data_IF_071879118958
#
_entry.id   IF_071879118958
#
_cell.length_a   1.000
_cell.length_b   1.000
_cell.length_c   1.000
_cell.angle_alpha   90.00
_cell.angle_beta   90.00
_cell.angle_gamma   90.00
#
_symmetry.space_group_name_H-M   'P 1'
#
loop_
_entity.id
_entity.type
_entity.pdbx_description
1 polymer ?
#
# COMPACT_ATOMS: atom_id res chain seq x y z
N UNK A 1 -9.20 52.26 29.87
CA UNK A 1 -8.99 50.86 29.66
C UNK A 1 -9.98 50.28 28.86
N UNK A 2 -11.05 50.33 28.66
CA UNK A 2 -12.35 49.33 28.06
C UNK A 2 -12.14 49.02 26.60
N UNK A 3 -11.25 50.57 26.08
CA UNK A 3 -11.04 50.25 24.46
C UNK A 3 -9.96 49.87 24.09
N UNK A 4 -8.68 49.84 24.74
CA UNK A 4 -7.73 48.48 24.89
C UNK A 4 -8.02 47.20 24.67
N UNK A 5 -8.64 47.20 25.55
CA UNK A 5 -9.18 45.71 25.79
C UNK A 5 -9.79 45.08 24.23
N UNK A 6 -11.21 45.68 24.08
CA UNK A 6 -11.75 45.51 22.53
C UNK A 6 -11.39 45.44 21.46
N UNK A 7 -9.77 46.33 21.16
CA UNK A 7 -9.53 46.24 20.10
C UNK A 7 -8.34 45.27 20.41
N UNK A 8 -8.13 44.73 21.30
CA UNK A 8 -7.00 43.52 21.49
C UNK A 8 -7.83 42.20 21.39
N UNK A 9 -9.06 42.62 21.72
CA UNK A 9 -10.23 41.14 21.40
C UNK A 9 -10.23 41.05 20.18
N UNK A 10 -10.30 42.38 19.43
CA UNK A 10 -10.76 41.95 18.03
C UNK A 10 -9.90 41.77 17.13
N UNK A 11 -8.39 42.05 17.47
CA UNK A 11 -7.00 41.62 16.95
C UNK A 11 -6.72 40.28 16.90
N UNK A 12 -7.09 39.48 18.08
CA UNK A 12 -6.78 38.32 18.08
C UNK A 12 -8.21 37.67 17.54
N UNK A 13 -9.67 37.90 17.02
CA UNK A 13 -10.45 37.33 16.39
C UNK A 13 -9.57 36.96 14.99
N UNK A 14 -9.15 38.25 14.40
CA UNK A 14 -8.69 38.18 13.09
C UNK A 14 -7.47 37.67 12.55
N UNK A 15 -6.48 37.33 13.81
CA UNK A 15 -5.26 35.83 13.74
C UNK A 15 -5.46 35.14 13.18
N UNK A 16 -6.82 34.36 13.37
CA UNK A 16 -7.03 33.02 13.40
C UNK A 16 -6.61 32.54 11.80
N UNK A 17 -6.40 32.14 11.69
CA UNK A 17 -5.94 31.92 9.81
C UNK A 17 -6.93 30.33 9.26
N UNK A 18 -7.21 30.27 8.46
CA UNK A 18 -8.00 28.70 8.37
C UNK A 18 -7.25 27.62 8.81
N UNK A 19 -7.68 27.05 9.23
CA UNK A 19 -6.56 25.45 9.63
C UNK A 19 -7.77 24.21 8.29
N UNK A 20 -6.93 24.30 7.84
CA UNK A 20 -6.71 23.02 6.96
C UNK A 20 -7.15 21.72 7.06
N UNK A 21 -8.77 21.72 7.65
CA UNK A 21 -8.96 20.29 8.06
C UNK A 21 -9.41 19.71 6.36
N UNK A 22 -9.74 18.28 6.77
CA UNK A 22 -10.15 17.46 5.69
C UNK A 22 -11.72 17.84 5.12
N UNK A 23 -12.11 18.09 4.32
CA UNK A 23 -13.55 18.18 4.70
C UNK A 23 -13.68 16.95 3.53
N UNK A 24 -15.59 16.99 3.39
CA UNK A 24 -16.33 15.57 3.27
C UNK A 24 -16.11 15.28 2.31
N UNK A 25 -16.12 16.71 1.17
CA UNK A 25 -16.21 15.94 -0.65
C UNK A 25 -14.63 15.98 -0.75
N UNK A 26 -13.62 15.84 0.33
CA UNK A 26 -12.42 15.55 0.07
C UNK A 26 -12.07 14.08 0.22
N UNK A 27 -12.86 13.21 0.26
CA UNK A 27 -12.73 11.96 0.93
C UNK A 27 -13.69 10.75 -0.21
N UNK A 28 -13.25 9.96 -0.77
CA UNK A 28 -13.27 9.01 -1.82
C UNK A 28 -13.29 7.51 -1.08
N UNK A 29 -15.06 7.11 -0.57
CA UNK A 29 -15.13 5.81 0.18
C UNK A 29 -15.01 4.51 -0.58
N UNK A 30 -14.25 3.58 -0.65
CA UNK A 30 -14.26 2.77 -1.80
C UNK A 30 -14.66 1.41 -0.44
N UNK A 31 -16.06 1.22 -1.54
CA UNK A 31 -16.86 -0.62 -0.65
C UNK A 31 -16.48 -1.43 -1.96
N UNK A 32 -16.35 -2.73 -1.44
CA UNK A 32 -16.47 -3.96 -1.73
C UNK A 32 -17.79 -3.72 -2.57
N UNK A 33 -18.58 -3.81 -3.90
CA UNK A 33 -19.85 -3.93 -5.01
C UNK A 33 -20.20 -5.48 -4.13
N UNK A 34 -19.63 -6.43 -4.10
CA UNK A 34 -20.41 -7.55 -4.03
C UNK A 34 -20.81 -7.88 -2.95
N UNK A 35 -20.27 -7.34 -1.49
CA UNK A 35 -20.43 -7.76 -0.19
C UNK A 35 -21.89 -6.74 -0.02
N UNK A 36 -22.76 -6.98 0.10
CA UNK A 36 -24.27 -6.03 0.57
C UNK A 36 -23.87 -4.84 1.99
N UNK A 37 -23.37 -5.60 3.07
CA UNK A 37 -22.55 -4.86 4.07
C UNK A 37 -21.70 -3.69 4.07
N UNK A 38 -20.72 -4.11 3.04
CA UNK A 38 -19.71 -3.18 2.81
C UNK A 38 -20.39 -1.87 2.11
N UNK A 39 -21.12 -2.06 0.88
CA UNK A 39 -21.97 -1.09 0.44
C UNK A 39 -22.76 -0.09 1.80
N UNK A 40 -23.61 -1.05 2.51
CA UNK A 40 -24.13 -0.24 3.65
C UNK A 40 -23.53 0.55 4.38
N UNK A 41 -22.06 -0.01 4.97
CA UNK A 41 -21.33 0.59 5.55
C UNK A 41 -20.56 2.23 4.47
N UNK A 42 -20.39 1.83 3.88
CA UNK A 42 -19.99 3.00 3.12
C UNK A 42 -21.25 4.14 3.24
N UNK A 43 -22.92 3.95 2.79
CA UNK A 43 -23.98 4.78 2.80
C UNK A 43 -23.95 5.40 4.28
N UNK A 44 -23.63 4.67 4.90
CA UNK A 44 -23.81 4.80 6.84
C UNK A 44 -22.66 5.98 6.73
N UNK A 45 -21.65 6.02 6.51
CA UNK A 45 -20.13 6.75 6.68
C UNK A 45 -20.54 8.23 6.24
N UNK A 46 -20.90 7.99 4.66
CA UNK A 46 -21.33 9.39 4.06
C UNK A 46 -22.19 10.18 4.64
N UNK A 47 -23.58 9.47 4.89
CA UNK A 47 -24.73 10.14 5.85
C UNK A 47 -24.29 10.83 7.16
N UNK A 48 -23.67 9.84 8.01
CA UNK A 48 -23.01 10.65 9.42
C UNK A 48 -21.64 11.66 9.14
N UNK A 49 -21.00 11.72 8.19
CA UNK A 49 -19.79 12.46 7.74
C UNK A 49 -20.13 13.60 6.62
N UNK A 50 -20.94 13.70 5.92
CA UNK A 50 -21.75 14.90 5.33
C UNK A 50 -20.96 14.01 3.70
N UNK A 51 -20.07 13.11 3.41
CA UNK A 51 -19.82 12.97 2.15
C UNK A 51 -20.46 12.93 1.16
N UNK A 52 -20.55 13.63 -0.07
CA UNK A 52 -21.45 13.24 -1.14
C UNK A 52 -21.27 11.76 -1.62
N UNK A 53 -22.69 11.09 -1.84
CA UNK A 53 -22.92 9.69 -2.43
C UNK A 53 -22.56 9.19 -3.53
N UNK A 54 -21.90 10.08 -4.48
CA UNK A 54 -21.28 10.42 -5.34
C UNK A 54 -19.24 9.85 -5.22
N UNK A 55 -19.24 10.24 -4.11
CA UNK A 55 -17.42 9.78 -3.86
C UNK A 55 -17.74 8.43 -3.42
N UNK A 56 -18.82 7.68 -2.95
CA UNK A 56 -18.78 5.74 -3.02
C UNK A 56 -18.27 5.53 -4.42
N UNK A 57 -17.19 4.82 -4.09
CA UNK A 57 -16.75 4.17 -5.60
C UNK A 57 -17.25 2.28 -5.39
N UNK A 58 -17.56 1.94 -5.33
CA UNK A 58 -18.42 0.61 -5.32
C UNK A 58 -17.21 -0.59 -6.25
N UNK A 59 -16.55 -1.43 -5.90
CA UNK A 59 -15.60 -1.98 -7.28
C UNK A 59 -16.19 -3.89 -6.99
N UNK A 60 -15.83 -4.34 -7.88
CA UNK A 60 -16.52 -5.70 -7.68
C UNK A 60 -15.64 -6.46 -7.72
N UNK A 61 -15.16 -6.93 -6.02
CA UNK A 61 -13.72 -7.59 -5.45
C UNK A 61 -14.20 -9.15 -5.01
N UNK A 62 -15.74 -9.28 -5.29
CA UNK A 62 -15.66 -10.71 -5.05
C UNK A 62 -16.74 -11.11 -3.70
N UNK A 63 -17.45 -11.70 -4.03
CA UNK A 63 -18.72 -12.25 -2.56
C UNK A 63 -18.06 -13.08 -1.33
N UNK A 64 -16.79 -13.76 -1.72
CA UNK A 64 -16.21 -14.40 -0.62
C UNK A 64 -15.16 -13.21 -0.07
N UNK A 65 -15.19 -13.07 1.25
CA UNK A 65 -14.48 -12.29 1.68
C UNK A 65 -12.59 -12.35 2.58
N UNK A 66 -12.20 -12.10 1.49
CA UNK A 66 -10.57 -12.25 1.66
C UNK A 66 -9.71 -11.09 2.50
N UNK A 67 -9.08 -11.01 3.34
CA UNK A 67 -7.94 -10.00 3.37
C UNK A 67 -6.97 -9.67 2.48
N UNK A 68 -6.66 -10.88 1.36
CA UNK A 68 -5.85 -11.22 0.91
C UNK A 68 -6.20 -10.79 -0.95
N UNK A 69 -5.95 -10.04 -1.62
CA UNK A 69 -5.83 -10.07 -3.21
C UNK A 69 -4.40 -10.28 -3.89
N UNK A 70 -4.45 -11.10 -5.12
CA UNK A 70 -3.58 -10.81 -6.08
C UNK A 70 -2.55 -9.72 -6.64
N UNK A 71 -1.96 -9.48 -7.01
CA UNK A 71 -1.33 -8.87 -7.55
C UNK A 71 -1.54 -8.23 -8.58
N UNK A 72 -2.50 -9.00 -9.44
CA UNK A 72 -3.01 -8.76 -10.67
C UNK A 72 -4.33 -8.32 -10.76
N UNK A 73 -5.08 -9.15 -9.56
CA UNK A 73 -6.36 -8.24 -8.95
C UNK A 73 -6.33 -7.11 -8.74
N UNK A 74 -5.34 -6.69 -7.73
CA UNK A 74 -5.09 -5.37 -6.92
C UNK A 74 -5.05 -4.36 -8.15
N UNK A 75 -4.04 -4.39 -9.58
CA UNK A 75 -3.74 -3.40 -10.37
C UNK A 75 -5.33 -3.12 -10.85
N UNK A 76 -6.39 -4.63 -11.38
CA UNK A 76 -7.17 -4.44 -12.16
C UNK A 76 -8.30 -3.77 -11.89
N UNK A 77 -8.65 -4.27 -10.14
CA UNK A 77 -9.95 -4.58 -9.97
C UNK A 77 -9.99 -3.14 -9.08
N UNK A 78 -8.85 -2.93 -8.32
CA UNK A 78 -8.89 -1.82 -7.20
C UNK A 78 -7.60 -0.47 -7.86
N UNK A 79 -6.50 -0.30 -7.84
CA UNK A 79 -5.95 0.52 -8.21
C UNK A 79 -5.95 1.20 -9.69
N UNK A 80 -6.49 0.36 -10.52
CA UNK A 80 -6.45 1.39 -12.24
C UNK A 80 -8.05 1.69 -11.70
N UNK A 81 -9.23 1.50 -11.51
CA UNK A 81 -10.55 1.98 -11.26
C UNK A 81 -10.40 3.13 -10.40
N UNK A 82 -9.43 2.80 -9.22
CA UNK A 82 -9.60 4.38 -8.50
C UNK A 82 -8.70 5.45 -8.95
N UNK A 83 -7.57 5.09 -9.77
CA UNK A 83 -6.61 5.70 -10.56
C UNK A 83 -8.15 6.90 -11.61
N UNK A 84 -8.81 5.88 -12.40
CA UNK A 84 -9.84 6.64 -13.06
C UNK A 84 -10.59 7.38 -12.51
N UNK A 85 -10.92 7.03 -11.39
CA UNK A 85 -11.98 7.65 -10.65
C UNK A 85 -11.28 9.19 -10.05
N UNK A 86 -10.12 9.13 -9.97
CA UNK A 86 -9.35 10.13 -9.27
C UNK A 86 -8.79 11.43 -10.47
N UNK A 87 -8.53 10.59 -11.49
CA UNK A 87 -8.32 11.97 -12.41
C UNK A 87 -9.66 12.02 -12.79
N UNK A 88 -10.56 11.83 -13.29
CA UNK A 88 -11.84 12.38 -13.76
C UNK A 88 -12.03 13.66 -13.00
N UNK A 89 -12.81 14.58 -14.02
CA UNK A 89 -13.09 16.06 -13.94
C UNK A 89 -13.52 16.07 -12.87
N UNK A 90 -14.48 15.70 -12.25
CA UNK A 90 -15.18 16.06 -10.88
C UNK A 90 -14.06 15.81 -9.51
N UNK A 91 -13.11 14.79 -9.55
CA UNK A 91 -12.48 14.37 -8.37
C UNK A 91 -11.24 14.42 -8.49
N UNK A 92 -10.43 15.07 -9.67
CA UNK A 92 -9.05 15.48 -10.19
C UNK A 92 -8.21 16.44 -9.07
N UNK A 93 -7.33 16.53 -8.46
CA UNK A 93 -7.03 17.84 -7.46
C UNK A 93 -7.87 17.57 -5.72
N UNK A 94 -9.32 16.92 -5.91
CA UNK A 94 -10.12 17.38 -4.83
C UNK A 94 -9.68 16.10 -3.74
N UNK A 95 -9.85 15.02 -3.73
CA UNK A 95 -9.75 14.05 -3.11
C UNK A 95 -8.00 13.85 -2.40
N UNK A 96 -8.11 14.26 -1.02
CA UNK A 96 -7.03 14.10 -0.04
C UNK A 96 -7.04 12.55 0.93
N UNK A 97 -8.34 11.71 0.81
CA UNK A 97 -8.44 10.80 1.58
C UNK A 97 -9.09 9.89 0.95
N UNK A 98 -8.37 8.30 0.86
CA UNK A 98 -9.09 7.59 0.41
C UNK A 98 -9.28 6.47 2.10
N UNK A 99 -10.81 6.20 1.57
CA UNK A 99 -11.13 5.14 2.84
C UNK A 99 -11.76 4.20 2.64
N UNK A 100 -11.41 2.87 3.09
CA UNK A 100 -11.57 1.88 2.87
C UNK A 100 -12.92 1.11 3.73
N UNK A 101 -13.60 0.33 2.97
CA UNK A 101 -14.77 -0.01 4.27
C UNK A 101 -14.52 -1.94 4.19
N UNK A 102 -15.42 -2.33 4.90
CA UNK A 102 -15.26 -4.07 5.12
C UNK A 102 -15.40 -5.12 4.01
N UNK A 103 -14.62 -5.33 4.03
CA UNK A 103 -15.07 -6.21 2.67
C UNK A 103 -14.10 -5.92 1.58
N UNK A 104 -13.34 -4.86 1.62
CA UNK A 104 -12.22 -4.51 0.80
C UNK A 104 -10.39 -5.21 1.64
N UNK A 105 -10.23 -5.72 0.41
CA UNK A 105 -9.09 -6.75 0.76
C UNK A 105 -7.59 -5.55 1.68
N UNK A 106 -6.94 -6.03 2.23
CA UNK A 106 -5.73 -5.13 3.04
C UNK A 106 -4.54 -5.64 2.75
N UNK A 107 -4.58 -6.87 2.39
CA UNK A 107 -2.83 -7.31 1.71
C UNK A 107 -2.90 -7.97 0.60
N UNK A 108 -1.79 -7.24 -0.29
CA UNK A 108 -1.64 -7.39 -1.72
C UNK A 108 -0.86 -8.74 -1.75
N UNK A 109 -1.20 -9.94 -2.55
CA UNK A 109 -0.09 -10.97 -2.68
C UNK A 109 0.87 -10.92 -3.15
N UNK A 110 1.99 -11.68 -3.17
CA UNK A 110 3.49 -11.73 -3.29
C UNK A 110 3.23 -11.26 -5.00
N UNK A 111 4.48 -10.41 -5.49
CA UNK A 111 4.96 -9.73 -6.54
C UNK A 111 5.43 -10.96 -7.56
N UNK A 112 4.61 -10.94 -8.59
CA UNK A 112 5.14 -11.79 -9.56
C UNK A 112 6.79 -11.53 -9.89
N UNK A 113 7.24 -12.66 -10.64
CA UNK A 113 8.64 -11.95 -11.24
C UNK A 113 8.92 -10.97 -12.13
N UNK A 114 9.43 -10.29 -11.95
CA UNK A 114 10.33 -8.84 -12.68
C UNK A 114 10.11 -9.43 -14.35
N UNK A 115 9.14 -8.97 -14.92
CA UNK A 115 9.15 -9.37 -16.60
C UNK A 115 10.87 -8.75 -17.03
N UNK A 116 11.52 -9.48 -17.39
CA UNK A 116 12.94 -9.32 -18.03
C UNK A 116 14.17 -9.96 -17.01
N UNK A 117 13.74 -10.02 -16.07
CA UNK A 117 14.53 -10.61 -15.03
C UNK A 117 14.78 -12.07 -15.11
N UNK A 118 14.25 -13.10 -15.66
CA UNK A 118 13.84 -14.18 -15.18
C UNK A 118 15.37 -14.80 -15.67
N UNK A 119 16.40 -14.67 -16.82
CA UNK A 119 17.28 -15.42 -16.80
C UNK A 119 18.34 -15.11 -15.73
N UNK A 120 18.22 -13.53 -15.11
CA UNK A 120 18.96 -12.65 -14.53
C UNK A 120 18.99 -13.54 -12.63
N UNK A 121 17.48 -14.10 -12.73
CA UNK A 121 17.41 -14.76 -11.35
C UNK A 121 17.78 -16.26 -11.77
N UNK A 122 17.45 -17.07 -12.70
CA UNK A 122 17.76 -17.95 -13.14
C UNK A 122 19.30 -18.85 -12.65
N UNK A 123 20.25 -17.58 -13.22
CA UNK A 123 21.27 -17.07 -13.05
C UNK A 123 21.90 -17.44 -11.70
N UNK A 124 20.94 -16.57 -10.62
CA UNK A 124 21.72 -15.87 -9.30
C UNK A 124 21.01 -17.53 -8.87
N UNK A 125 20.07 -18.19 -8.84
CA UNK A 125 19.67 -19.80 -8.63
C UNK A 125 20.93 -20.41 -8.52
N UNK A 126 21.66 -20.59 -9.84
CA UNK A 126 22.62 -21.58 -10.00
C UNK A 126 23.97 -21.66 -9.60
N UNK A 127 24.47 -19.97 -9.51
CA UNK A 127 25.63 -19.63 -8.71
C UNK A 127 24.96 -19.90 -7.38
N UNK A 128 23.79 -19.58 -6.48
CA UNK A 128 23.85 -20.01 -5.04
C UNK A 128 23.63 -21.35 -4.91
N UNK A 129 23.59 -22.22 -5.80
CA UNK A 129 23.26 -23.86 -5.53
C UNK A 129 24.71 -24.21 -5.60
N UNK A 130 25.68 -23.61 -6.43
CA UNK A 130 27.29 -24.06 -6.82
C UNK A 130 27.89 -23.64 -5.23
N UNK A 131 27.73 -22.82 -5.32
CA UNK A 131 28.12 -22.13 -4.23
C UNK A 131 27.98 -23.05 -2.59
N UNK A 132 26.87 -23.45 -2.64
CA UNK A 132 26.20 -24.55 -1.72
C UNK A 132 27.08 -25.40 -2.01
N UNK A 133 27.06 -26.12 -2.86
CA UNK A 133 27.86 -27.67 -3.38
C UNK A 133 29.39 -27.43 -2.86
N UNK A 134 29.45 -26.50 -3.39
CA UNK A 134 31.42 -25.86 -2.68
C UNK A 134 31.27 -25.83 -1.33
N UNK A 135 30.53 -25.23 -0.67
CA UNK A 135 30.68 -25.47 1.02
C UNK A 135 30.07 -26.34 1.42
N UNK A 136 29.49 -27.46 0.60
CA UNK A 136 29.65 -28.77 0.96
C UNK A 136 31.02 -29.94 1.07
N UNK A 137 31.50 -29.57 -0.50
CA UNK A 137 32.89 -30.04 -0.30
C UNK A 137 34.14 -29.44 0.82
N UNK A 138 33.94 -28.25 1.32
CA UNK A 138 34.81 -27.96 1.53
C UNK A 138 34.60 -28.11 3.11
N UNK A 139 33.76 -28.77 3.57
CA UNK A 139 32.63 -29.10 5.07
C UNK A 139 33.72 -30.35 5.42
N UNK A 140 33.57 -31.04 4.45
CA UNK A 140 33.87 -32.69 3.92
C UNK A 140 35.84 -32.82 4.36
N UNK A 141 36.59 -31.62 4.13
CA UNK A 141 38.01 -30.92 3.78
C UNK A 141 38.16 -30.78 4.98
N UNK A 142 38.33 -30.77 6.18
CA UNK A 142 38.77 -29.82 7.32
C UNK A 142 40.41 -29.34 7.14
N UNK A 143 40.51 -28.39 7.25
CA UNK A 143 41.37 -27.16 7.42
C UNK A 143 41.22 -25.87 7.61
N UNK A 144 42.13 -25.10 8.21
CA UNK A 144 42.43 -23.92 9.05
C UNK A 144 41.75 -22.93 7.53
N UNK A 145 42.66 -23.12 6.11
CA UNK A 145 42.51 -22.28 5.23
C UNK A 145 40.89 -22.59 4.87
N UNK A 146 39.99 -23.75 4.93
CA UNK A 146 39.01 -23.95 4.53
C UNK A 146 37.69 -23.03 5.47
N UNK A 147 38.40 -22.95 6.62
CA UNK A 147 36.92 -22.33 7.43
C UNK A 147 37.23 -20.63 6.95
N UNK A 148 38.27 -20.07 6.97
CA UNK A 148 37.89 -18.43 6.43
C UNK A 148 37.57 -18.54 4.70
N UNK A 149 37.50 -19.60 4.09
CA UNK A 149 37.02 -19.67 2.69
C UNK A 149 35.13 -20.02 2.95
N UNK A 150 35.11 -21.19 3.92
CA UNK A 150 33.29 -21.33 4.30
C UNK A 150 32.84 -20.15 4.48
N UNK A 151 33.36 -19.46 5.56
CA UNK A 151 32.71 -17.96 6.03
C UNK A 151 32.58 -16.69 5.02
N UNK A 152 33.42 -16.80 3.58
CA UNK A 152 33.63 -15.87 3.03
C UNK A 152 31.83 -16.62 1.53
N UNK A 153 31.77 -18.00 1.91
CA UNK A 153 30.53 -18.57 0.61
C UNK A 153 29.47 -18.34 1.35
N UNK A 154 29.46 -18.55 3.07
CA UNK A 154 28.14 -18.33 3.60
C UNK A 154 27.81 -16.76 3.42
N UNK A 155 28.87 -15.82 3.46
CA UNK A 155 27.79 -14.56 3.35
C UNK A 155 27.73 -14.26 1.95
N UNK A 156 28.27 -14.81 1.14
CA UNK A 156 27.70 -14.61 -0.49
C UNK A 156 26.39 -15.34 -0.60
N UNK A 157 26.24 -16.70 -0.46
CA UNK A 157 24.60 -17.08 -0.11
C UNK A 157 24.00 -16.38 0.63
N UNK A 158 24.12 -15.61 1.41
CA UNK A 158 23.31 -14.81 2.49
C UNK A 158 22.98 -13.49 1.23
N UNK A 159 23.74 -12.96 0.70
CA UNK A 159 23.83 -11.91 -0.01
C UNK A 159 22.91 -12.39 -1.40
N UNK A 160 23.06 -13.45 -2.15
CA UNK A 160 22.33 -13.82 -2.95
C UNK A 160 20.65 -14.61 -2.61
N UNK A 161 20.26 -14.77 -1.55
CA UNK A 161 19.21 -14.98 -0.87
C UNK A 161 18.35 -13.72 -0.93
N UNK A 162 19.20 -12.54 0.06
CA UNK A 162 18.70 -11.65 0.27
C UNK A 162 18.36 -10.34 -0.85
N UNK A 163 18.28 -10.84 -2.31
CA UNK A 163 18.89 -10.09 -3.46
C UNK A 163 17.27 -10.73 -4.63
#
# INVERSE_FOLDING_TARGET
MRIRKAVVTCLIFFAVGPVFALEPDQILVIANGDVTASVRIARYYCAKREVPLDNILALPLGAGLSDTISRDGYEKQLAEPIRKKLWSPEFAGKIKCLLTTYGVPIKVGKRSQLKGRRDKLRQLRKRAEQEKDTLEQLKQNSSADSDEKKKKIERKIAHLQSA
#
